data_IF_848512138230
#
_entry.id   IF_848512138230
#
_cell.length_a   1.000
_cell.length_b   1.000
_cell.length_c   1.000
_cell.angle_alpha   90.00
_cell.angle_beta   90.00
_cell.angle_gamma   90.00
#
_symmetry.space_group_name_H-M   'P 1'
#
loop_
_entity.id
_entity.type
_entity.pdbx_description
1 polymer ?
#
# COMPACT_ATOMS: atom_id res chain seq x y z
N UNK A 1 11.73 5.49 -24.22
CA UNK A 1 11.93 5.01 -23.30
C UNK A 1 11.42 5.00 -22.07
N UNK A 2 9.85 5.00 -22.02
CA UNK A 2 9.00 5.00 -20.74
C UNK A 2 9.68 4.13 -19.85
N UNK A 3 9.77 4.95 -18.49
CA UNK A 3 10.27 4.61 -17.48
C UNK A 3 8.63 3.81 -16.80
N UNK A 4 8.71 2.28 -16.64
CA UNK A 4 7.85 1.62 -15.75
C UNK A 4 7.10 2.15 -14.90
N UNK A 5 6.32 3.25 -15.21
CA UNK A 5 5.50 3.38 -13.84
C UNK A 5 5.16 2.86 -12.86
N UNK A 6 4.79 1.73 -12.91
CA UNK A 6 4.17 0.47 -11.68
C UNK A 6 5.43 0.31 -10.53
N UNK A 7 6.55 0.71 -11.10
CA UNK A 7 7.55 0.26 -10.23
C UNK A 7 7.59 1.34 -9.29
N UNK A 8 7.71 2.60 -9.66
CA UNK A 8 7.70 3.87 -8.72
C UNK A 8 6.25 4.13 -7.89
N UNK A 9 5.31 3.82 -8.84
CA UNK A 9 3.96 4.21 -8.11
C UNK A 9 3.83 3.07 -6.94
N UNK A 10 3.92 1.53 -7.29
CA UNK A 10 3.68 0.10 -6.13
C UNK A 10 4.73 0.82 -4.99
N UNK A 11 5.81 1.19 -5.02
CA UNK A 11 6.60 1.50 -4.00
C UNK A 11 6.31 2.21 -3.35
N UNK A 12 5.78 3.50 -3.72
CA UNK A 12 4.91 4.58 -3.30
C UNK A 12 3.49 3.90 -2.15
N UNK A 13 2.84 3.53 -3.11
CA UNK A 13 1.76 3.00 -2.38
C UNK A 13 2.19 2.18 -1.18
N UNK A 14 3.06 1.25 -1.52
CA UNK A 14 3.66 0.13 -0.69
C UNK A 14 3.85 0.97 0.77
N UNK A 15 5.02 1.90 0.75
CA UNK A 15 5.53 2.75 1.75
C UNK A 15 4.30 3.68 2.09
N UNK A 16 3.48 3.86 1.64
CA UNK A 16 2.56 5.35 2.04
C UNK A 16 1.29 4.35 3.11
N UNK A 17 0.78 2.86 2.21
CA UNK A 17 0.32 2.12 3.21
C UNK A 17 0.67 1.62 4.42
N UNK A 18 1.90 1.18 4.54
CA UNK A 18 3.01 0.59 5.43
C UNK A 18 2.86 1.62 6.93
N UNK A 19 2.85 2.64 6.41
CA UNK A 19 2.98 4.05 7.30
C UNK A 19 1.64 3.99 8.36
N UNK A 20 0.56 4.35 6.60
CA UNK A 20 -0.92 4.40 7.29
C UNK A 20 -1.26 2.83 7.98
N UNK A 21 -1.06 2.14 7.69
CA UNK A 21 -1.68 0.68 8.46
C UNK A 21 -0.72 0.88 10.25
N UNK A 22 0.80 1.19 10.19
CA UNK A 22 1.04 1.36 10.94
C UNK A 22 0.68 2.49 12.24
N UNK A 23 0.33 3.31 11.64
CA UNK A 23 0.11 4.57 12.99
C UNK A 23 -2.36 3.86 12.71
N UNK A 24 -2.17 3.11 11.89
CA UNK A 24 -4.16 2.81 12.35
C UNK A 24 -3.63 2.16 13.40
N UNK A 25 -2.78 0.75 13.63
CA UNK A 25 -2.67 -0.15 14.66
C UNK A 25 -2.20 0.38 15.62
N UNK A 26 -1.25 1.78 15.89
CA UNK A 26 -0.82 1.94 17.05
C UNK A 26 -1.93 3.18 17.31
N UNK A 27 -2.96 3.84 16.97
CA UNK A 27 -4.28 4.62 17.19
C UNK A 27 -4.72 3.50 17.31
N UNK A 28 -5.01 2.02 17.48
CA UNK A 28 -6.23 1.30 17.54
C UNK A 28 -7.07 1.49 19.21
N UNK A 29 -8.27 1.62 19.17
CA UNK A 29 -9.12 1.88 20.48
C UNK A 29 -8.59 3.14 20.96
N UNK A 30 -7.78 4.22 20.50
CA UNK A 30 -7.09 5.33 21.30
C UNK A 30 -8.61 6.09 20.95
N UNK A 31 -9.45 6.85 22.26
CA UNK A 31 -10.25 7.62 22.14
C UNK A 31 -9.80 8.89 21.47
N UNK A 32 -10.83 9.34 20.55
CA UNK A 32 -10.90 10.31 19.64
C UNK A 32 -10.50 10.23 17.85
N UNK A 33 -9.13 9.42 17.82
CA UNK A 33 -9.19 8.40 16.40
C UNK A 33 -9.70 8.17 15.62
N UNK A 34 -10.94 7.51 16.57
CA UNK A 34 -11.74 7.09 15.89
C UNK A 34 -13.46 7.22 15.92
N UNK A 35 -13.65 8.23 15.11
CA UNK A 35 -14.75 9.31 15.51
C UNK A 35 -16.06 8.47 14.86
N UNK A 36 -16.08 7.26 14.91
CA UNK A 36 -17.08 6.60 13.76
C UNK A 36 -16.84 4.81 15.05
N UNK A 37 -15.89 5.00 15.87
CA UNK A 37 -15.65 3.36 15.82
C UNK A 37 -15.03 2.45 15.19
N UNK A 38 -14.73 2.89 14.27
CA UNK A 38 -13.88 2.29 13.19
C UNK A 38 -13.00 2.66 12.72
N UNK A 39 -11.87 1.18 12.58
CA UNK A 39 -10.20 2.08 12.69
C UNK A 39 -10.08 2.24 11.38
N UNK A 40 -10.08 3.61 10.54
CA UNK A 40 -10.46 3.94 9.33
C UNK A 40 -8.90 3.64 8.62
N UNK A 41 -8.26 4.36 9.42
CA UNK A 41 -6.74 4.94 9.35
C UNK A 41 -5.85 3.23 8.56
N UNK A 42 -6.22 1.95 9.81
CA UNK A 42 -5.80 0.70 9.42
C UNK A 42 -6.68 0.13 8.05
N UNK A 43 -7.90 0.11 7.83
CA UNK A 43 -8.44 -0.39 6.60
C UNK A 43 -8.04 0.27 5.57
N UNK A 44 -7.87 1.84 5.34
CA UNK A 44 -7.16 2.38 3.83
C UNK A 44 -5.74 1.78 3.91
N UNK A 45 -4.79 1.79 5.27
CA UNK A 45 -3.43 1.34 5.10
C UNK A 45 -3.36 -0.01 4.34
N UNK A 46 -3.86 -1.02 5.06
CA UNK A 46 -4.37 -2.25 4.18
C UNK A 46 -4.43 -2.44 3.32
N UNK A 47 -5.40 -1.72 2.13
CA UNK A 47 -5.72 -1.37 1.10
C UNK A 47 -4.68 -1.18 0.46
N UNK A 48 -4.05 -0.39 0.97
CA UNK A 48 -2.69 0.58 0.22
C UNK A 48 -1.77 -0.43 0.10
N UNK A 49 -1.27 -1.15 0.83
CA UNK A 49 -0.34 -1.87 1.26
C UNK A 49 -0.57 -3.00 -0.11
N UNK A 50 -1.88 -3.59 -0.42
CA UNK A 50 -2.18 -4.76 -0.76
C UNK A 50 -2.19 -4.04 -2.61
N UNK A 51 -2.82 -2.98 -2.35
CA UNK A 51 -2.83 -2.23 -4.07
C UNK A 51 -1.46 -2.07 -4.55
N UNK A 52 -0.39 -2.18 -3.33
CA UNK A 52 1.22 -1.79 -3.95
C UNK A 52 1.59 -2.45 -4.06
N UNK A 53 1.67 -4.05 -3.44
CA UNK A 53 2.31 -4.95 -3.59
C UNK A 53 1.59 -5.63 -4.70
N UNK A 54 0.34 -5.12 -4.89
CA UNK A 54 -0.42 -6.05 -6.72
C UNK A 54 0.50 -5.04 -7.91
N UNK A 55 0.76 -4.36 -7.53
CA UNK A 55 1.81 -3.22 -8.69
C UNK A 55 2.82 -3.74 -8.99
N UNK A 56 3.76 -4.05 -7.18
CA UNK A 56 4.91 -4.55 -7.61
C UNK A 56 5.00 -6.08 -8.21
N UNK A 57 4.02 -6.74 -8.49
CA UNK A 57 3.62 -8.18 -8.27
C UNK A 57 3.88 -8.13 -10.33
N UNK A 58 2.74 -7.44 -10.46
CA UNK A 58 2.63 -7.08 -11.93
C UNK A 58 4.22 -6.74 -12.91
N UNK A 59 4.61 -5.79 -11.81
CA UNK A 59 6.12 -5.60 -12.57
C UNK A 59 6.91 -6.56 -12.57
N UNK A 60 7.02 -7.13 -11.64
CA UNK A 60 7.71 -8.31 -11.48
C UNK A 60 7.68 -9.37 -12.87
N UNK A 61 6.52 -9.77 -12.56
CA UNK A 61 6.00 -10.65 -13.75
C UNK A 61 5.93 -10.13 -15.31
N UNK A 62 5.71 -8.81 -15.72
CA UNK A 62 6.04 -8.28 -16.71
C UNK A 62 7.75 -8.47 -17.40
N UNK A 63 9.07 -7.92 -15.76
CA UNK A 63 10.28 -7.84 -16.48
C UNK A 63 11.02 -9.77 -16.37
N UNK A 64 9.95 -10.53 -16.26
CA UNK A 64 10.44 -12.17 -16.18
C UNK A 64 9.80 -11.86 -18.16
N UNK A 65 9.10 -11.80 -18.41
CA UNK A 65 7.78 -11.97 -19.77
C UNK A 65 8.78 -11.63 -20.72
N UNK A 66 9.76 -10.42 -20.26
CA UNK A 66 10.49 -9.85 -21.50
C UNK A 66 12.17 -10.77 -21.35
N UNK A 67 12.44 -11.34 -20.76
CA UNK A 67 13.49 -12.60 -20.52
C UNK A 67 13.85 -13.30 -21.40
N UNK A 68 12.42 -14.32 -21.45
CA UNK A 68 12.16 -15.10 -22.69
C UNK A 68 11.91 -15.03 -24.23
#
# INVERSE_FOLDING_TARGET
MGTDLRVPLGALFGVLGLLLTAYGAATLGQPGTEPTGVPINLIWGIVLVAFGLWMLLLARRARHASKV
#
